data_IF_753217900205
#
_entry.id   IF_753217900205
#
_cell.length_a   1.000
_cell.length_b   1.000
_cell.length_c   1.000
_cell.angle_alpha   90.00
_cell.angle_beta   90.00
_cell.angle_gamma   90.00
#
_symmetry.space_group_name_H-M   'P 1'
#
loop_
_entity.id
_entity.type
_entity.pdbx_description
1 polymer ?
#
# COMPACT_ATOMS: atom_id res chain seq x y z
N UNK A 1 -8.89 -29.82 -8.45
CA UNK A 1 -7.83 -29.33 -9.12
C UNK A 1 -7.74 -28.08 -9.82
N UNK A 2 -8.61 -26.97 -10.01
CA UNK A 2 -8.62 -25.90 -10.46
C UNK A 2 -8.13 -24.86 -10.16
N UNK A 3 -7.31 -25.12 -9.08
CA UNK A 3 -6.88 -23.87 -8.51
C UNK A 3 -5.30 -23.59 -7.80
N UNK A 4 -4.65 -24.93 -8.13
CA UNK A 4 -3.52 -24.72 -7.57
C UNK A 4 -2.03 -24.48 -8.03
N UNK A 5 -2.18 -23.65 -9.56
CA UNK A 5 -1.25 -22.76 -9.97
C UNK A 5 -1.34 -20.98 -9.26
N UNK A 6 -2.48 -21.06 -8.70
CA UNK A 6 -2.55 -19.38 -8.01
C UNK A 6 -2.34 -19.34 -6.64
N UNK A 7 -2.44 -20.58 -6.08
CA UNK A 7 -2.02 -20.91 -4.51
C UNK A 7 -0.68 -20.90 -4.71
N UNK A 8 0.10 -21.66 -5.65
CA UNK A 8 1.43 -21.66 -5.68
C UNK A 8 2.28 -20.06 -6.02
N UNK A 9 1.79 -19.53 -7.02
CA UNK A 9 1.83 -17.96 -6.95
C UNK A 9 2.17 -17.22 -5.83
N UNK A 10 0.76 -16.91 -5.47
CA UNK A 10 0.79 -16.51 -4.15
C UNK A 10 2.10 -16.91 -3.15
N UNK A 11 2.14 -18.10 -3.20
CA UNK A 11 2.95 -18.26 -2.13
C UNK A 11 4.50 -18.34 -2.56
N UNK A 12 4.62 -18.61 -3.67
CA UNK A 12 6.18 -17.41 -4.21
C UNK A 12 6.10 -16.33 -4.34
N UNK A 13 5.32 -15.78 -4.60
CA UNK A 13 4.86 -14.26 -4.47
C UNK A 13 5.38 -13.97 -2.64
N UNK A 14 4.43 -14.41 -1.69
CA UNK A 14 4.92 -14.09 -0.19
C UNK A 14 6.33 -14.40 -0.08
N UNK A 15 7.17 -15.43 -0.77
CA UNK A 15 8.26 -15.82 -0.28
C UNK A 15 9.62 -15.05 -0.64
N UNK A 16 9.29 -14.19 -1.74
CA UNK A 16 9.96 -12.85 -2.70
C UNK A 16 9.83 -12.08 -2.13
N UNK A 17 8.58 -11.45 -1.16
CA UNK A 17 8.34 -10.63 -0.40
C UNK A 17 9.26 -10.22 0.85
N UNK A 18 9.17 -11.82 1.51
CA UNK A 18 9.73 -12.03 3.28
C UNK A 18 11.11 -12.02 2.42
N UNK A 19 11.56 -12.40 1.17
CA UNK A 19 13.39 -12.61 1.53
C UNK A 19 13.70 -11.04 1.24
N UNK A 20 12.58 -9.95 0.69
CA UNK A 20 13.39 -8.72 0.42
C UNK A 20 12.83 -8.08 1.77
N UNK A 21 12.43 -8.33 2.68
CA UNK A 21 12.22 -7.25 3.55
C UNK A 21 13.46 -6.35 4.15
N UNK A 22 13.10 -5.90 5.14
CA UNK A 22 14.72 -4.66 4.97
C UNK A 22 14.79 -4.81 6.59
N UNK A 23 16.29 -5.73 6.91
CA UNK A 23 16.22 -5.98 8.51
C UNK A 23 17.51 -4.71 8.89
N UNK A 24 18.16 -4.83 7.86
CA UNK A 24 19.27 -3.80 8.59
C UNK A 24 19.37 -2.32 8.59
N UNK A 25 18.49 -1.51 7.83
CA UNK A 25 18.47 -0.40 7.84
C UNK A 25 17.11 -0.10 8.76
N UNK A 26 17.51 0.37 9.89
CA UNK A 26 16.75 0.95 11.12
C UNK A 26 16.41 2.94 10.32
N UNK A 27 15.42 2.67 9.55
CA UNK A 27 15.28 4.75 9.41
C UNK A 27 14.52 5.28 10.41
N UNK A 28 14.60 6.47 10.45
CA UNK A 28 14.04 6.99 12.01
C UNK A 28 12.59 6.69 11.93
N UNK A 29 11.91 6.55 10.64
CA UNK A 29 10.21 6.33 10.29
C UNK A 29 10.19 5.04 11.10
N UNK A 30 10.96 4.32 10.94
CA UNK A 30 10.57 2.83 10.79
C UNK A 30 11.11 2.48 12.80
N UNK A 31 12.00 2.68 13.24
CA UNK A 31 12.37 3.18 14.63
C UNK A 31 11.31 3.23 15.04
N UNK A 32 10.64 4.85 14.85
CA UNK A 32 9.71 5.03 15.68
C UNK A 32 8.20 4.25 16.09
N UNK A 33 7.86 3.38 14.66
CA UNK A 33 7.14 2.93 14.70
C UNK A 33 7.15 1.37 15.60
N UNK A 34 8.20 0.72 15.47
CA UNK A 34 8.68 -0.26 16.11
C UNK A 34 9.01 0.06 17.99
N UNK A 35 9.06 1.33 18.10
CA UNK A 35 9.28 1.87 19.26
C UNK A 35 8.06 2.07 20.39
N UNK A 36 7.33 2.42 19.28
CA UNK A 36 5.73 2.87 19.90
C UNK A 36 4.41 1.18 19.63
N UNK A 37 5.21 0.50 18.83
CA UNK A 37 4.46 -0.96 18.70
C UNK A 37 5.37 -1.64 20.50
N UNK A 38 6.09 -1.23 20.78
CA UNK A 38 6.57 -1.93 22.00
C UNK A 38 5.91 -0.90 23.31
N UNK A 39 5.60 -0.27 23.24
CA UNK A 39 5.21 1.14 24.24
C UNK A 39 3.41 0.44 24.11
N UNK A 40 3.10 0.87 23.39
CA UNK A 40 1.42 -0.11 22.78
C UNK A 40 1.33 -1.12 23.78
N UNK A 41 2.25 -2.04 23.53
CA UNK A 41 2.80 -3.63 24.01
C UNK A 41 2.25 -3.74 25.77
N UNK A 42 3.21 -2.06 26.33
CA UNK A 42 3.33 -1.58 27.73
C UNK A 42 2.10 -0.96 28.29
N UNK A 43 1.06 -0.45 27.65
CA UNK A 43 0.02 0.31 27.38
C UNK A 43 -0.05 1.84 27.77
N UNK A 44 1.12 1.77 26.98
CA UNK A 44 1.29 3.34 26.89
C UNK A 44 1.34 3.96 25.01
N UNK A 45 1.12 5.15 25.17
CA UNK A 45 0.99 5.56 23.25
C UNK A 45 2.51 7.15 23.28
N UNK A 46 3.11 6.91 24.32
CA UNK A 46 4.10 7.51 24.58
C UNK A 46 5.88 6.82 24.06
N UNK A 47 6.54 7.39 23.10
CA UNK A 47 7.45 7.01 23.03
C UNK A 47 8.38 7.31 24.50
N UNK A 48 9.77 5.74 24.17
CA UNK A 48 11.17 5.93 24.95
C UNK A 48 11.60 7.33 24.78
N UNK A 49 12.51 7.62 25.89
CA UNK A 49 12.83 9.26 25.63
C UNK A 49 14.34 9.16 24.04
N UNK A 50 13.76 9.06 22.84
CA UNK A 50 14.20 8.63 21.55
C UNK A 50 14.67 10.29 21.22
N UNK A 51 15.90 10.33 20.70
CA UNK A 51 16.53 11.73 20.82
C UNK A 51 15.53 12.56 19.59
N UNK A 52 15.52 13.45 19.62
CA UNK A 52 14.39 14.63 19.26
C UNK A 52 14.65 14.72 17.62
N UNK A 53 15.99 14.01 16.91
CA UNK A 53 16.41 14.20 15.80
C UNK A 53 15.59 13.51 14.60
N UNK A 54 14.73 12.37 15.54
CA UNK A 54 14.14 11.35 14.66
C UNK A 54 12.20 11.93 13.78
N UNK A 55 12.59 11.52 12.36
CA UNK A 55 11.26 12.42 11.61
C UNK A 55 9.90 11.86 12.17
N UNK A 56 9.06 12.80 12.48
CA UNK A 56 7.69 12.49 12.85
C UNK A 56 7.32 12.34 14.34
N UNK A 57 8.21 12.51 15.29
CA UNK A 57 7.93 13.03 16.56
C UNK A 57 7.91 14.45 17.10
N UNK A 58 6.96 14.57 17.94
CA UNK A 58 6.44 15.59 18.53
C UNK A 58 6.48 15.74 20.13
N UNK A 59 7.10 16.93 20.64
CA UNK A 59 7.36 16.64 22.20
C UNK A 59 6.30 17.53 22.67
N UNK A 60 5.46 16.80 23.59
CA UNK A 60 4.58 17.30 24.40
C UNK A 60 4.37 17.55 25.45
N UNK A 61 4.58 18.34 26.79
CA UNK A 61 4.53 18.18 27.91
C UNK A 61 5.45 17.04 28.50
N UNK A 62 6.30 17.14 27.76
CA UNK A 62 8.04 16.22 28.18
C UNK A 62 7.53 14.78 27.53
N UNK A 63 6.71 14.46 26.90
CA UNK A 63 6.55 13.16 26.90
C UNK A 63 6.76 13.33 24.98
N UNK A 64 7.11 12.57 24.40
CA UNK A 64 7.59 12.24 22.70
C UNK A 64 6.12 11.17 22.40
N UNK A 65 5.91 12.16 21.35
CA UNK A 65 4.52 11.38 20.77
C UNK A 65 5.25 11.23 19.19
N UNK A 66 4.96 9.83 18.60
CA UNK A 66 4.89 10.12 16.89
C UNK A 66 3.93 11.01 16.29
N UNK A 67 4.19 11.54 15.57
CA UNK A 67 2.91 12.20 14.80
C UNK A 67 2.20 11.02 13.46
N UNK A 68 2.71 10.45 13.07
CA UNK A 68 1.90 9.70 12.25
C UNK A 68 0.99 8.78 12.60
N UNK A 69 0.11 7.87 11.93
CA UNK A 69 -0.60 6.97 12.79
C UNK A 69 -0.53 5.87 13.32
N UNK A 70 -1.65 5.39 14.25
CA UNK A 70 -1.26 4.58 15.03
C UNK A 70 -1.35 3.34 14.45
N UNK A 71 -1.64 2.86 13.31
CA UNK A 71 -2.94 1.72 13.19
C UNK A 71 -1.52 0.78 12.57
N UNK A 72 -0.75 0.91 12.33
CA UNK A 72 0.35 0.05 11.99
C UNK A 72 1.61 -0.04 12.92
N UNK A 73 1.78 0.74 13.84
CA UNK A 73 1.91 0.41 14.98
C UNK A 73 1.00 -0.60 16.19
N UNK A 74 -0.86 0.00 16.17
CA UNK A 74 -1.21 -0.81 16.93
C UNK A 74 -1.19 -2.39 16.33
N UNK A 75 -1.35 -2.86 14.72
CA UNK A 75 -1.30 -4.17 14.40
C UNK A 75 0.18 -4.78 14.90
N UNK A 76 1.14 -4.48 14.92
CA UNK A 76 2.83 -4.69 15.23
C UNK A 76 2.48 -5.00 16.28
N UNK A 77 1.96 -4.90 17.43
CA UNK A 77 2.01 -4.36 19.17
C UNK A 77 1.81 -5.93 19.62
N UNK A 78 0.90 -6.53 19.11
CA UNK A 78 1.05 -7.73 19.84
C UNK A 78 2.15 -8.65 19.68
N UNK A 79 2.73 -8.95 18.20
CA UNK A 79 3.95 -9.28 17.78
C UNK A 79 5.20 -9.06 18.72
N UNK A 80 5.06 -7.48 18.91
CA UNK A 80 5.99 -7.18 19.32
C UNK A 80 6.38 -7.19 20.68
N UNK A 81 5.47 -7.46 21.55
CA UNK A 81 5.48 -8.52 22.79
C UNK A 81 6.26 -9.17 22.51
N UNK A 82 6.29 -10.46 21.79
CA UNK A 82 7.11 -11.17 21.52
C UNK A 82 8.79 -11.18 21.00
N UNK A 83 8.75 -10.03 20.75
CA UNK A 83 10.24 -9.44 20.23
C UNK A 83 11.66 -9.10 21.18
N UNK A 84 12.41 -9.68 20.82
CA UNK A 84 13.46 -9.58 22.06
C UNK A 84 14.25 -8.62 21.71
N UNK A 85 14.53 -7.94 20.69
CA UNK A 85 15.45 -7.18 20.27
C UNK A 85 14.70 -6.17 18.92
N UNK A 86 15.39 -5.10 18.60
CA UNK A 86 14.90 -4.32 17.16
C UNK A 86 14.85 -5.13 15.75
N UNK A 87 15.99 -5.98 15.69
CA UNK A 87 16.13 -6.57 14.37
C UNK A 87 15.20 -7.60 14.14
N UNK A 88 14.38 -8.50 15.43
CA UNK A 88 13.08 -8.54 15.66
C UNK A 88 12.01 -7.95 14.91
N UNK A 89 12.06 -7.28 15.66
CA UNK A 89 10.95 -6.27 15.37
C UNK A 89 10.85 -5.45 14.43
N UNK A 90 11.59 -5.37 13.56
CA UNK A 90 11.99 -4.71 11.58
C UNK A 90 11.55 -6.07 11.14
N UNK A 91 11.77 -7.57 11.47
CA UNK A 91 11.31 -8.76 11.01
C UNK A 91 10.03 -8.93 10.93
N UNK A 92 9.48 -8.98 12.21
CA UNK A 92 7.84 -9.44 12.63
C UNK A 92 7.58 -7.66 11.42
N UNK A 93 7.41 -6.44 11.75
CA UNK A 93 6.58 -5.63 11.11
C UNK A 93 6.81 -5.83 8.83
N UNK A 94 8.07 -6.36 9.24
CA UNK A 94 8.54 -6.41 7.32
C UNK A 94 6.81 -7.51 7.25
N UNK A 95 7.07 -8.63 7.75
CA UNK A 95 6.45 -9.94 7.80
C UNK A 95 5.24 -9.57 7.70
N UNK A 96 4.59 -8.98 8.33
CA UNK A 96 3.17 -7.57 8.65
C UNK A 96 2.72 -7.50 7.30
N UNK A 97 3.72 -6.31 6.95
CA UNK A 97 3.30 -5.40 5.34
C UNK A 97 3.41 -6.71 3.96
N UNK A 98 4.26 -7.83 4.32
CA UNK A 98 4.51 -8.47 2.84
C UNK A 98 3.32 -9.41 3.19
N UNK A 99 2.83 -9.72 4.16
CA UNK A 99 1.44 -10.85 4.25
C UNK A 99 0.14 -9.30 3.93
N UNK A 100 0.19 -8.63 4.63
CA UNK A 100 -0.81 -7.66 3.71
C UNK A 100 -0.90 -7.40 2.56
N UNK A 101 0.40 -7.45 1.61
CA UNK A 101 0.34 -6.99 0.48
C UNK A 101 -0.19 -8.58 -0.62
N UNK A 102 0.41 -9.68 0.41
CA UNK A 102 -0.50 -11.10 -0.11
C UNK A 102 -2.05 -10.94 -0.31
N UNK A 103 -2.65 -10.35 0.72
CA UNK A 103 -3.80 -10.27 1.09
C UNK A 103 -4.37 -10.00 0.41
N UNK A 104 -3.80 -8.30 -0.73
CA UNK A 104 -4.34 -7.48 -1.04
C UNK A 104 -4.53 -7.86 -2.32
N UNK A 105 -3.35 -8.65 -2.82
CA UNK A 105 -3.42 -9.58 -4.10
C UNK A 105 -4.68 -10.71 -4.06
N UNK A 106 -5.04 -11.82 -3.52
CA UNK A 106 -6.08 -12.27 -3.29
C UNK A 106 -7.31 -11.45 -3.19
N UNK A 107 -7.89 -10.66 -2.73
CA UNK A 107 -8.49 -9.91 -2.76
C UNK A 107 -8.60 -9.03 -4.23
N UNK A 108 -7.75 -8.75 -4.73
CA UNK A 108 -7.86 -8.22 -6.34
C UNK A 108 -8.07 -9.87 -7.57
N UNK A 109 -7.14 -10.85 -6.92
CA UNK A 109 -7.62 -11.88 -7.51
C UNK A 109 -9.12 -12.31 -7.79
N UNK A 110 -9.73 -12.26 -6.33
CA UNK A 110 -11.60 -12.61 -6.05
C UNK A 110 -11.99 -11.39 -6.67
N UNK A 111 -11.41 -10.15 -7.02
CA UNK A 111 -12.42 -9.00 -7.50
C UNK A 111 -12.02 -9.21 -8.88
N UNK A 112 -10.95 -9.62 -10.31
CA UNK A 112 -10.64 -9.78 -11.37
C UNK A 112 -11.67 -10.91 -11.58
N UNK A 113 -11.31 -12.05 -10.87
CA UNK A 113 -12.02 -13.03 -11.45
C UNK A 113 -13.52 -13.00 -11.73
N UNK A 114 -13.97 -12.38 -11.73
CA UNK A 114 -15.46 -11.91 -12.18
C UNK A 114 -15.86 -11.28 -13.44
N UNK A 115 -14.45 -10.78 -13.95
CA UNK A 115 -14.90 -9.86 -15.10
C UNK A 115 -14.52 -10.61 -16.13
N UNK A 116 -14.01 -12.32 -16.06
CA UNK A 116 -13.47 -13.12 -16.88
C UNK A 116 -12.15 -14.55 -16.71
N UNK A 117 -12.80 -15.34 -17.62
CA UNK A 117 -11.91 -16.72 -17.37
C UNK A 117 -10.64 -16.96 -17.44
N UNK A 118 -9.87 -15.85 -18.10
CA UNK A 118 -8.50 -15.78 -18.54
C UNK A 118 -7.57 -15.67 -17.56
N UNK A 119 -7.62 -17.15 -16.72
CA UNK A 119 -6.71 -16.99 -15.52
C UNK A 119 -5.68 -16.56 -15.72
N UNK A 120 -4.49 -16.66 -16.86
CA UNK A 120 -3.52 -16.46 -17.23
C UNK A 120 -2.88 -14.76 -17.10
N UNK A 121 -4.39 -14.30 -17.46
CA UNK A 121 -4.24 -12.97 -17.63
C UNK A 121 -4.09 -12.00 -16.41
N UNK A 122 -5.09 -12.89 -15.55
CA UNK A 122 -5.29 -12.40 -13.99
C UNK A 122 -3.79 -12.60 -13.52
N UNK A 123 -3.21 -13.95 -13.70
CA UNK A 123 -2.11 -14.10 -12.44
C UNK A 123 -1.11 -13.46 -13.24
N UNK A 124 -0.90 -12.84 -14.61
CA UNK A 124 0.52 -11.95 -15.11
C UNK A 124 -0.03 -10.55 -14.70
N UNK A 125 -1.54 -10.22 -14.49
CA UNK A 125 -1.49 -8.77 -13.94
C UNK A 125 -1.06 -8.60 -12.01
N UNK A 126 -1.58 -9.81 -11.96
CA UNK A 126 -1.16 -9.53 -10.43
C UNK A 126 0.64 -9.72 -10.35
N UNK A 127 1.08 -10.23 -10.88
CA UNK A 127 2.33 -10.66 -10.99
C UNK A 127 3.24 -9.18 -11.19
N UNK A 128 2.45 -8.62 -12.51
CA UNK A 128 2.61 -7.18 -13.11
C UNK A 128 2.89 -5.87 -11.94
N UNK A 129 1.58 -6.25 -11.55
CA UNK A 129 1.20 -4.44 -10.74
C UNK A 129 1.59 -4.75 -9.32
N UNK A 130 2.27 -6.12 -8.76
CA UNK A 130 3.20 -6.03 -7.56
C UNK A 130 4.37 -6.10 -8.01
N UNK A 131 5.08 -6.65 -8.68
CA UNK A 131 6.45 -6.71 -8.88
C UNK A 131 6.80 -5.58 -9.88
N UNK A 132 5.96 -5.00 -10.77
CA UNK A 132 6.41 -4.02 -11.92
C UNK A 132 5.73 -2.78 -11.05
N UNK A 133 5.35 -2.16 -10.02
CA UNK A 133 4.73 -1.20 -9.30
C UNK A 133 5.30 -1.43 -8.08
N UNK A 134 4.83 0.41 -6.88
CA UNK A 134 5.20 0.27 -6.18
C UNK A 134 4.77 -0.70 -4.33
N UNK A 135 3.79 -2.02 -5.14
CA UNK A 135 3.62 -2.94 -3.72
C UNK A 135 4.76 -3.62 -3.14
N UNK A 136 5.52 -3.80 -4.07
CA UNK A 136 6.61 -4.73 -3.98
C UNK A 136 7.79 -4.29 -2.97
N UNK A 137 7.84 -2.94 -2.94
CA UNK A 137 8.94 -1.82 -2.28
C UNK A 137 8.08 -1.56 -1.12
N UNK A 138 6.93 -1.72 -0.79
CA UNK A 138 6.24 -1.49 0.21
C UNK A 138 5.95 -2.76 1.10
N UNK A 139 6.28 -3.81 0.51
CA UNK A 139 5.93 -4.65 1.10
C UNK A 139 7.01 -5.43 1.84
N UNK A 140 8.64 -4.88 1.82
CA UNK A 140 9.55 -4.94 2.32
C UNK A 140 9.90 -3.92 3.36
N UNK A 141 8.67 -2.87 3.54
CA UNK A 141 9.13 -1.79 4.52
C UNK A 141 8.42 -1.46 5.32
N UNK A 142 8.29 -1.16 6.67
CA UNK A 142 7.46 -0.36 7.86
C UNK A 142 6.83 0.35 7.52
N UNK A 143 6.10 0.37 6.65
CA UNK A 143 5.25 1.57 6.29
C UNK A 143 3.67 1.42 6.13
N UNK A 144 2.69 2.62 6.64
CA UNK A 144 1.07 2.37 6.39
C UNK A 144 0.71 1.99 5.06
N UNK A 145 1.61 1.77 4.10
CA UNK A 145 0.75 1.51 2.66
C UNK A 145 0.77 0.33 2.62
N UNK A 146 1.42 -0.65 2.90
CA UNK A 146 0.85 -1.63 2.61
C UNK A 146 -0.27 -2.71 3.27
N UNK A 147 -0.63 -1.97 4.74
CA UNK A 147 -1.62 -2.22 5.05
C UNK A 147 -2.97 -1.50 4.67
N UNK A 148 -2.71 -0.20 4.10
CA UNK A 148 -3.98 0.45 3.33
C UNK A 148 -4.42 -0.55 2.00
N UNK A 149 -3.04 -0.89 0.92
CA UNK A 149 -3.43 -1.77 0.56
C UNK A 149 -4.62 -2.76 0.47
N UNK A 150 -4.29 -3.41 1.01
CA UNK A 150 -4.91 -4.73 1.93
C UNK A 150 -6.57 -3.62 2.21
N UNK A 151 -6.63 -2.97 3.30
CA UNK A 151 -7.84 -2.17 3.04
C UNK A 151 -8.52 -2.00 2.05
N UNK A 152 -7.61 -1.49 0.90
CA UNK A 152 -7.89 -0.49 -0.36
C UNK A 152 -8.95 -1.65 -1.37
N UNK A 153 -7.92 -2.77 -1.19
CA UNK A 153 -8.32 -4.15 -2.23
C UNK A 153 -9.47 -4.77 -1.36
N UNK A 154 -9.46 -4.55 -0.22
CA UNK A 154 -10.57 -5.73 0.38
C UNK A 154 -12.36 -4.99 0.45
N UNK A 155 -11.92 -3.28 0.72
CA UNK A 155 -13.25 -2.42 0.71
C UNK A 155 -13.64 -2.66 -0.92
N UNK A 156 -12.61 -2.52 -2.08
CA UNK A 156 -13.38 -2.81 -3.28
C UNK A 156 -14.26 -3.92 -3.64
N UNK A 157 -13.83 -5.31 -3.04
CA UNK A 157 -14.27 -6.45 -3.08
C UNK A 157 -15.68 -6.33 -2.60
N UNK A 158 -15.26 -5.75 -1.09
CA UNK A 158 -16.57 -6.28 -0.47
C UNK A 158 -17.77 -5.30 -0.42
N UNK A 159 -17.32 -3.95 -1.24
CA UNK A 159 -18.17 -2.89 -1.58
C UNK A 159 -18.82 -3.15 -3.06
N UNK A 160 -18.38 -3.89 -3.74
CA UNK A 160 -18.89 -4.68 -4.78
C UNK A 160 -19.58 -5.75 -4.76
N UNK A 161 -19.71 -6.20 -4.38
CA UNK A 161 -19.98 -7.68 -3.59
C UNK A 161 -21.79 -7.25 -3.12
N UNK A 162 -21.52 -6.14 -2.06
CA UNK A 162 -22.75 -5.59 -1.56
C UNK A 162 -23.90 -4.83 -2.79
N UNK A 163 -23.33 -4.24 -3.61
CA UNK A 163 -24.01 -3.92 -4.88
C UNK A 163 -24.19 -4.86 -6.09
N UNK A 164 -23.66 -5.99 -5.90
CA UNK A 164 -23.61 -6.74 -7.23
C UNK A 164 -24.78 -7.96 -7.33
N UNK A 165 -24.45 -7.97 -5.79
CA UNK A 165 -25.78 -9.27 -5.04
C UNK A 165 -27.17 -8.65 -5.07
N UNK A 166 -28.01 -9.34 -5.40
CA UNK A 166 -28.99 -8.66 -5.38
C UNK A 166 -29.50 -8.23 -3.84
N UNK A 167 -29.20 -8.78 -2.85
CA UNK A 167 -28.96 -9.10 -1.12
C UNK A 167 -27.68 -8.98 -0.88
N UNK A 168 -27.22 -8.12 0.03
CA UNK A 168 -26.38 -7.69 0.88
C UNK A 168 -26.23 -8.88 1.55
N UNK A 169 -24.82 -9.85 1.39
CA UNK A 169 -24.61 -10.91 2.55
C UNK A 169 -23.74 -9.85 3.72
N UNK A 170 -24.50 -11.12 4.60
CA UNK A 170 -23.89 -9.80 6.22
C UNK A 170 -22.17 -9.92 6.56
N UNK A 171 -21.93 -10.73 5.78
CA UNK A 171 -20.31 -11.12 5.32
C UNK A 171 -19.32 -9.87 5.07
N UNK A 172 -19.95 -9.43 3.78
CA UNK A 172 -19.73 -8.27 3.02
C UNK A 172 -19.82 -7.11 3.92
N UNK A 173 -21.02 -6.98 4.77
CA UNK A 173 -20.98 -5.84 5.69
C UNK A 173 -19.54 -5.76 6.36
N UNK A 174 -19.78 -6.68 7.23
CA UNK A 174 -18.94 -6.77 8.74
C UNK A 174 -17.52 -6.28 7.81
N UNK A 175 -16.83 -7.19 6.85
CA UNK A 175 -15.70 -6.84 6.22
C UNK A 175 -15.17 -5.56 5.71
N UNK A 176 -16.68 -4.89 5.34
CA UNK A 176 -16.31 -3.45 4.60
C UNK A 176 -15.60 -2.31 5.68
N UNK A 177 -17.00 -3.09 7.01
CA UNK A 177 -16.74 -1.84 8.58
C UNK A 177 -15.46 -2.54 9.13
N UNK A 178 -14.92 -3.76 8.78
CA UNK A 178 -13.94 -3.58 9.50
C UNK A 178 -12.69 -2.60 9.14
N UNK A 179 -12.37 -3.44 7.79
CA UNK A 179 -11.79 -2.73 6.76
C UNK A 179 -11.62 -1.22 6.64
N UNK A 180 -12.89 -0.86 6.38
CA UNK A 180 -13.15 0.82 7.06
C UNK A 180 -12.23 1.17 8.09
N UNK A 181 -12.60 0.14 9.39
CA UNK A 181 -12.05 0.92 10.61
C UNK A 181 -10.49 0.83 10.43
N UNK A 182 -9.69 -0.01 9.66
CA UNK A 182 -8.25 -0.81 9.77
C UNK A 182 -7.90 0.57 8.81
N UNK A 183 -8.33 1.14 7.87
CA UNK A 183 -8.27 1.64 6.35
C UNK A 183 -8.21 3.47 7.53
N UNK A 184 -9.27 3.94 8.64
CA UNK A 184 -9.40 4.77 9.13
C UNK A 184 -8.16 5.19 10.03
N UNK A 185 -7.64 3.73 10.90
CA UNK A 185 -6.76 3.78 11.65
C UNK A 185 -5.17 3.44 11.16
N UNK A 186 -4.48 3.37 10.20
CA UNK A 186 -3.71 3.32 9.23
C UNK A 186 -3.07 4.56 8.63
N UNK A 187 -4.48 5.47 8.22
CA UNK A 187 -4.02 6.62 8.28
C UNK A 187 -5.89 7.36 8.04
N UNK A 188 -5.98 8.76 8.87
CA UNK A 188 -7.41 8.95 8.95
C UNK A 188 -8.11 9.61 8.00
N UNK A 189 -6.86 10.12 7.02
CA UNK A 189 -7.27 10.90 5.94
C UNK A 189 -8.12 10.14 4.31
N UNK A 190 -7.78 8.56 4.98
CA UNK A 190 -9.16 7.77 4.26
C UNK A 190 -10.81 8.07 4.51
N UNK A 191 -11.13 8.92 5.54
CA UNK A 191 -12.32 8.40 6.03
C UNK A 191 -13.35 9.15 5.01
N UNK A 192 -12.91 10.21 4.03
CA UNK A 192 -13.28 11.04 3.12
C UNK A 192 -13.81 9.29 2.08
N UNK A 193 -13.00 9.05 1.43
CA UNK A 193 -12.71 7.79 0.26
C UNK A 193 -14.17 7.22 1.38
N UNK A 194 -14.15 6.28 2.60
CA UNK A 194 -14.87 5.32 2.97
C UNK A 194 -16.30 5.97 3.68
N UNK A 195 -16.36 7.20 3.55
CA UNK A 195 -17.60 7.77 3.43
C UNK A 195 -18.58 7.87 2.33
N UNK A 196 -17.55 8.63 1.57
CA UNK A 196 -18.02 8.47 0.05
C UNK A 196 -18.60 7.00 -0.60
N UNK A 197 -17.63 5.92 -0.23
CA UNK A 197 -18.14 4.86 -0.75
C UNK A 197 -19.71 4.33 0.32
N UNK A 198 -18.98 4.21 1.19
CA UNK A 198 -20.47 4.09 2.53
C UNK A 198 -21.76 4.67 1.73
N UNK A 199 -22.15 6.41 1.99
CA UNK A 199 -22.82 7.11 1.51
C UNK A 199 -23.34 6.63 -0.46
N UNK A 200 -22.21 5.91 -1.44
CA UNK A 200 -22.80 5.70 -2.76
C UNK A 200 -23.69 4.42 -2.48
N UNK A 201 -22.95 3.58 -1.52
CA UNK A 201 -23.77 2.00 -1.21
C UNK A 201 -25.10 2.13 -0.03
N UNK A 202 -25.22 3.41 0.14
CA UNK A 202 -26.41 3.50 1.02
C UNK A 202 -27.52 4.16 0.35
N UNK A 203 -27.00 4.91 -0.60
CA UNK A 203 -27.83 5.44 -1.73
C UNK A 203 -28.50 4.66 -2.57
N UNK A 204 -27.43 3.63 -3.30
CA UNK A 204 -27.87 2.36 -4.07
C UNK A 204 -28.63 1.35 -3.17
N UNK A 205 -28.35 0.80 -2.18
CA UNK A 205 -29.20 0.18 -1.51
C UNK A 205 -30.73 0.48 -1.06
N UNK A 206 -31.19 1.96 -0.78
CA UNK A 206 -32.12 2.57 -0.39
C UNK A 206 -32.79 2.40 -1.91
N UNK A 207 -32.25 2.59 -3.11
CA UNK A 207 -33.09 2.89 -4.16
C UNK A 207 -33.52 1.54 -4.64
N UNK A 208 -32.78 0.65 -4.41
CA UNK A 208 -33.16 -0.99 -4.76
C UNK A 208 -34.25 -1.90 -4.07
N UNK A 209 -34.28 -0.87 -2.38
CA UNK A 209 -35.06 -1.25 -1.86
C UNK A 209 -36.68 -0.83 -1.90
N UNK A 210 -36.74 -0.07 -2.77
CA UNK A 210 -37.96 0.74 -2.58
C UNK A 210 -39.81 -0.38 -2.63
N UNK A 211 -39.54 -0.89 -2.08
CA UNK A 211 -41.27 -2.06 -2.83
C UNK A 211 -41.69 -2.79 -1.22
N UNK A 212 -40.66 -3.06 -0.23
CA UNK A 212 -41.46 -3.71 0.82
C UNK A 212 -40.90 -3.65 2.02
N UNK A 213 -41.73 -3.72 3.72
CA UNK A 213 -41.73 -2.95 4.62
C UNK A 213 -40.09 -4.08 5.22
N UNK A 214 -40.39 -5.26 5.03
CA UNK A 214 -39.17 -6.47 5.79
C UNK A 214 -37.82 -5.77 4.95
N UNK A 215 -37.80 -4.93 3.83
CA UNK A 215 -36.73 -4.98 3.08
C UNK A 215 -36.03 -3.29 4.02
N UNK A 216 -36.97 -2.40 4.96
CA UNK A 216 -36.19 -1.08 6.02
C UNK A 216 -35.54 -1.65 7.23
N UNK A 217 -36.40 -3.08 8.00
CA UNK A 217 -35.20 -3.61 9.18
C UNK A 217 -34.29 -3.89 8.49
N UNK A 218 -33.83 -5.09 7.34
CA UNK A 218 -32.65 -5.27 6.40
C UNK A 218 -31.30 -4.36 6.48
N UNK A 219 -32.22 -2.74 5.90
CA UNK A 219 -30.94 -1.50 5.79
C UNK A 219 -30.65 -1.20 6.97
N UNK A 220 -31.56 -1.10 8.16
CA UNK A 220 -31.52 -0.45 9.48
C UNK A 220 -30.32 -1.58 9.85
N UNK A 221 -30.38 -2.89 9.71
CA UNK A 221 -29.40 -3.73 10.65
C UNK A 221 -28.21 -3.59 9.53
N UNK A 222 -28.07 -3.23 8.40
CA UNK A 222 -26.73 -3.13 7.50
C UNK A 222 -26.09 -1.34 8.03
N UNK A 223 -26.93 -0.63 8.73
CA UNK A 223 -26.71 0.36 8.97
C UNK A 223 -25.59 0.17 10.32
N UNK A 224 -26.94 -0.25 11.17
CA UNK A 224 -26.23 -0.47 12.49
C UNK A 224 -24.71 -1.45 12.72
N UNK A 225 -25.01 -2.58 11.92
CA UNK A 225 -23.55 -3.29 11.81
C UNK A 225 -22.49 -2.49 11.12
N UNK A 226 -22.60 -1.59 10.55
CA UNK A 226 -21.76 -0.91 10.11
C UNK A 226 -21.15 0.34 11.00
N UNK A 227 -21.90 1.11 11.82
CA UNK A 227 -21.53 2.43 12.66
C UNK A 227 -20.98 1.14 13.52
N UNK A 228 -22.06 0.15 14.10
CA UNK A 228 -20.82 -0.56 15.46
C UNK A 228 -19.53 -0.62 15.40
N UNK A 229 -19.60 -1.74 14.25
CA UNK A 229 -18.07 -2.43 13.85
C UNK A 229 -17.07 -0.91 13.39
N UNK A 230 -17.63 -0.18 12.83
CA UNK A 230 -17.06 1.19 12.78
C UNK A 230 -16.12 1.70 13.56
N UNK A 231 -17.35 1.98 14.59
CA UNK A 231 -17.33 2.78 15.51
C UNK A 231 -15.83 2.46 16.71
N UNK A 232 -15.74 1.22 16.54
CA UNK A 232 -15.03 0.56 17.30
C UNK A 232 -13.46 0.99 17.33
N UNK A 233 -13.17 1.38 16.06
CA UNK A 233 -12.30 2.17 15.46
C UNK A 233 -11.88 3.73 15.51
N UNK A 234 -12.78 4.07 15.07
CA UNK A 234 -13.22 5.39 15.37
C UNK A 234 -12.72 5.87 16.96
N UNK A 235 -13.31 4.94 17.79
CA UNK A 235 -13.42 5.19 19.54
C UNK A 235 -12.06 5.37 19.79
N UNK A 236 -11.21 4.68 19.65
CA UNK A 236 -10.36 3.78 20.09
C UNK A 236 -9.15 5.47 19.00
N UNK A 237 -9.52 5.83 17.98
CA UNK A 237 -8.61 6.71 17.53
C UNK A 237 -9.17 8.18 18.09
N UNK A 238 -9.93 8.24 18.50
CA UNK A 238 -10.19 9.57 19.77
C UNK A 238 -9.84 9.15 21.01
N UNK A 239 -9.74 7.95 21.46
CA UNK A 239 -9.04 7.74 22.51
C UNK A 239 -7.31 8.50 22.38
N UNK A 240 -6.82 7.75 21.57
CA UNK A 240 -5.47 7.91 21.20
C UNK A 240 -4.85 9.17 20.82
N UNK A 241 -6.01 10.22 20.06
CA UNK A 241 -5.27 11.41 20.10
C UNK A 241 -5.89 12.44 21.56
N UNK A 242 -6.36 12.08 21.86
CA UNK A 242 -7.15 12.50 23.53
C UNK A 242 -5.64 12.06 24.32
N UNK A 243 -5.41 11.22 24.42
CA UNK A 243 -4.48 10.14 25.27
C UNK A 243 -3.00 10.94 24.95
N UNK A 244 -3.12 11.73 23.62
CA UNK A 244 -1.54 12.24 23.34
C UNK A 244 -1.61 13.91 23.19
N UNK A 245 -2.39 14.29 22.69
CA UNK A 245 -3.10 15.36 22.62
C UNK A 245 -3.58 16.36 23.40
N UNK A 246 -4.43 15.50 24.28
CA UNK A 246 -5.29 16.16 24.96
C UNK A 246 -6.60 16.72 24.77
N UNK A 247 -7.08 16.32 23.33
CA UNK A 247 -7.87 16.36 22.51
C UNK A 247 -8.19 15.41 21.26
N UNK A 248 -9.65 14.76 21.69
CA UNK A 248 -9.92 13.95 20.43
C UNK A 248 -10.07 13.81 19.02
N UNK A 249 -9.95 15.72 18.71
CA UNK A 249 -9.93 15.97 17.58
C UNK A 249 -8.97 16.49 16.72
N UNK A 250 -7.25 16.58 17.90
CA UNK A 250 -6.72 17.10 17.10
C UNK A 250 -5.57 16.00 17.05
N UNK A 251 -5.31 15.64 16.08
CA UNK A 251 -4.33 14.85 15.43
C UNK A 251 -2.99 14.81 16.02
N UNK A 252 -2.02 14.51 16.30
CA UNK A 252 -0.36 14.64 16.30
C UNK A 252 -0.18 15.21 15.13
N UNK A 253 -0.25 14.61 14.01
CA UNK A 253 0.02 14.82 12.69
C UNK A 253 -0.38 17.03 12.26
N UNK A 254 -0.95 16.65 12.76
CA UNK A 254 -1.71 18.38 12.25
C UNK A 254 -0.42 19.02 13.36
N UNK A 255 -0.37 19.24 14.70
CA UNK A 255 0.17 19.74 15.50
C UNK A 255 1.92 19.67 14.80
N UNK A 256 2.76 18.92 14.71
CA UNK A 256 3.41 18.27 13.60
C UNK A 256 3.56 19.03 12.56
N UNK A 257 3.03 19.17 11.51
CA UNK A 257 2.65 19.89 10.31
C UNK A 257 2.60 21.87 10.72
N UNK A 258 1.82 21.71 11.61
CA UNK A 258 1.97 23.38 12.14
C UNK A 258 3.48 23.74 12.93
N UNK A 259 3.82 22.91 13.81
CA UNK A 259 5.31 23.64 14.12
C UNK A 259 6.60 23.56 12.92
N UNK A 260 6.04 22.98 12.22
CA UNK A 260 6.89 23.01 10.56
C UNK A 260 6.33 24.24 9.41
N UNK A 261 5.08 24.71 10.18
CA UNK A 261 4.78 25.84 8.96
C UNK A 261 3.84 25.44 8.15
N UNK A 262 3.54 24.26 8.09
CA UNK A 262 3.06 23.82 7.26
C UNK A 262 1.20 23.60 7.35
N UNK A 263 0.34 24.62 8.40
CA UNK A 263 -0.98 25.02 8.77
C UNK A 263 -1.46 23.47 9.13
N UNK A 264 -2.39 23.07 8.20
CA UNK A 264 -2.78 21.46 8.21
C UNK A 264 -2.18 20.22 7.72
N UNK A 265 -1.69 20.83 7.18
CA UNK A 265 -0.71 19.68 6.29
C UNK A 265 -1.15 19.74 4.85
N UNK A 266 -2.21 20.06 4.34
CA UNK A 266 -3.52 20.26 2.97
C UNK A 266 -3.55 21.56 2.40
N UNK A 267 -2.00 22.24 2.22
CA UNK A 267 -2.71 23.60 1.68
C UNK A 267 -1.80 24.00 0.23
N UNK A 268 -1.66 22.40 0.18
CA UNK A 268 -0.87 21.98 -1.58
C UNK A 268 -1.86 22.36 -2.97
N UNK A 269 -2.16 23.08 -3.84
CA UNK A 269 -2.87 23.15 -4.66
C UNK A 269 -2.53 21.85 -5.65
N UNK A 270 -4.24 21.52 -5.76
CA UNK A 270 -3.90 20.31 -6.24
C UNK A 270 -3.15 19.89 -7.48
N UNK A 271 -3.40 20.88 -8.26
CA UNK A 271 -2.86 20.98 -9.79
C UNK A 271 -1.36 20.11 -9.25
N UNK A 272 -0.59 20.91 -8.42
CA UNK A 272 0.81 20.56 -8.14
C UNK A 272 1.05 19.40 -7.73
N UNK A 273 0.15 19.06 -6.46
CA UNK A 273 0.59 17.41 -5.88
C UNK A 273 -0.06 16.55 -7.58
N UNK A 274 -0.74 16.78 -8.57
CA UNK A 274 -1.01 15.72 -9.36
C UNK A 274 -0.36 15.77 -10.52
N UNK A 275 0.48 16.92 -11.07
CA UNK A 275 1.97 16.85 -12.01
C UNK A 275 2.84 15.93 -10.90
N UNK A 276 3.27 16.26 -9.75
CA UNK A 276 4.50 15.83 -8.94
C UNK A 276 4.26 14.23 -8.80
N UNK A 277 3.02 13.51 -8.68
CA UNK A 277 2.38 12.56 -8.51
C UNK A 277 2.96 11.44 -9.70
N UNK A 278 2.31 12.33 -10.60
CA UNK A 278 1.65 11.34 -12.25
C UNK A 278 2.77 11.62 -13.03
N UNK A 279 3.71 12.91 -13.15
CA UNK A 279 4.23 12.96 -14.11
C UNK A 279 6.03 13.77 -14.34
N UNK A 280 5.87 14.18 -12.71
CA UNK A 280 7.41 14.58 -12.85
C UNK A 280 8.63 13.60 -12.71
N UNK A 281 9.52 14.09 -13.41
CA UNK A 281 10.61 13.09 -13.85
C UNK A 281 11.21 12.93 -12.65
N UNK A 282 11.14 13.12 -11.17
CA UNK A 282 12.53 12.65 -10.30
C UNK A 282 11.33 11.82 -9.20
N UNK A 283 10.21 11.70 -9.31
CA UNK A 283 9.36 10.85 -8.08
C UNK A 283 7.91 10.39 -8.86
N UNK A 284 7.49 10.45 -10.08
CA UNK A 284 5.76 10.38 -10.19
C UNK A 284 5.95 8.73 -10.54
N UNK A 285 4.81 8.55 -11.11
CA UNK A 285 4.09 7.28 -11.37
C UNK A 285 4.43 6.93 -12.72
N UNK A 286 4.55 8.16 -13.66
CA UNK A 286 5.21 7.80 -15.01
C UNK A 286 6.60 7.48 -14.78
N UNK A 287 7.36 8.00 -14.22
CA UNK A 287 8.82 8.27 -14.55
C UNK A 287 9.23 6.87 -14.16
N UNK A 288 8.56 6.26 -12.72
CA UNK A 288 9.05 5.21 -11.81
C UNK A 288 8.53 3.86 -11.95
N UNK A 289 7.08 4.30 -12.57
CA UNK A 289 6.04 3.03 -12.17
C UNK A 289 4.70 3.10 -14.17
N UNK A 290 5.58 2.89 -15.05
CA UNK A 290 4.99 3.80 -15.97
C UNK A 290 3.25 2.26 -16.39
N UNK A 291 3.78 1.18 -16.23
CA UNK A 291 2.94 0.37 -16.02
C UNK A 291 1.49 0.82 -15.27
N UNK A 292 1.84 1.48 -14.00
CA UNK A 292 0.73 2.13 -13.39
C UNK A 292 0.31 2.80 -13.81
N UNK A 293 0.88 4.29 -14.11
CA UNK A 293 0.93 5.36 -14.74
C UNK A 293 -0.11 4.55 -16.10
N UNK A 294 0.17 4.02 -17.09
CA UNK A 294 -0.89 3.98 -18.31
C UNK A 294 -1.91 2.99 -17.47
N UNK A 295 -1.92 2.21 -16.67
CA UNK A 295 -3.04 1.48 -16.40
C UNK A 295 -3.98 2.43 -15.50
N UNK A 296 -3.66 3.63 -14.34
CA UNK A 296 -4.49 4.54 -14.20
C UNK A 296 -5.01 5.33 -15.30
N UNK A 297 -4.31 5.68 -16.49
CA UNK A 297 -4.55 6.77 -17.45
C UNK A 297 -5.77 6.05 -18.28
N UNK A 298 -6.08 4.82 -18.82
CA UNK A 298 -6.76 3.88 -18.90
C UNK A 298 -7.54 3.61 -18.54
N UNK A 299 -7.90 3.36 -17.34
CA UNK A 299 -8.83 2.75 -16.27
C UNK A 299 -10.57 3.48 -16.30
N UNK A 300 -10.14 4.61 -16.81
CA UNK A 300 -11.75 5.46 -17.34
C UNK A 300 -12.35 5.08 -18.36
N UNK A 301 -11.36 4.66 -19.53
CA UNK A 301 -11.92 3.77 -20.36
C UNK A 301 -12.27 2.51 -20.54
N UNK A 302 -12.12 1.70 -19.48
CA UNK A 302 -12.85 0.43 -18.85
C UNK A 302 -14.13 0.34 -18.36
N UNK A 303 -15.22 1.15 -18.12
CA UNK A 303 -16.26 1.15 -17.74
C UNK A 303 -17.17 0.33 -18.43
N UNK A 304 -16.88 0.22 -19.97
CA UNK A 304 -17.54 -1.18 -20.50
C UNK A 304 -17.42 -2.14 -19.98
N UNK A 305 -16.71 -3.05 -19.67
CA UNK A 305 -15.79 -3.62 -19.36
C UNK A 305 -16.30 -4.37 -17.89
N UNK A 306 -17.19 -3.23 -17.00
CA UNK A 306 -16.97 -3.93 -15.53
C UNK A 306 -19.10 -4.18 -15.71
N UNK A 307 -18.99 -5.30 -14.81
CA UNK A 307 -20.12 -6.13 -14.78
C UNK A 307 -21.66 -5.41 -14.18
N UNK A 308 -20.98 -4.06 -13.82
CA UNK A 308 -21.97 -2.95 -13.72
C UNK A 308 -21.74 -1.58 -13.40
N UNK A 309 -22.48 -0.89 -13.40
CA UNK A 309 -21.75 0.92 -13.57
C UNK A 309 -21.43 1.30 -12.11
N UNK A 310 -22.01 0.88 -11.33
CA UNK A 310 -21.75 1.16 -9.81
C UNK A 310 -20.56 0.55 -9.40
N UNK A 311 -20.19 -0.85 -9.42
CA UNK A 311 -18.93 -1.33 -9.63
C UNK A 311 -17.71 -0.27 -9.64
N UNK A 312 -18.18 0.21 -11.30
CA UNK A 312 -16.91 1.22 -11.70
C UNK A 312 -16.95 2.15 -10.93
N UNK A 313 -18.06 2.60 -10.41
CA UNK A 313 -17.73 3.72 -9.80
C UNK A 313 -17.46 3.91 -8.55
N UNK A 314 -17.62 2.97 -7.73
CA UNK A 314 -16.49 2.75 -6.43
C UNK A 314 -15.73 2.57 -6.96
N UNK A 315 -14.79 1.84 -7.55
CA UNK A 315 -13.57 1.37 -8.18
C UNK A 315 -13.04 3.08 -8.35
N UNK A 316 -13.48 4.02 -9.39
CA UNK A 316 -13.44 5.34 -9.50
C UNK A 316 -13.19 5.84 -8.23
N UNK A 317 -14.18 6.11 -7.40
CA UNK A 317 -14.26 6.75 -5.92
C UNK A 317 -12.74 6.52 -5.10
N UNK A 318 -12.49 4.90 -5.20
CA UNK A 318 -11.43 4.76 -4.46
C UNK A 318 -10.15 4.79 -5.15
N UNK A 319 -10.13 5.24 -6.25
CA UNK A 319 -8.64 5.67 -7.06
C UNK A 319 -8.52 7.28 -6.86
N UNK A 320 -9.63 8.36 -7.49
CA UNK A 320 -9.42 9.50 -7.55
C UNK A 320 -9.42 10.38 -5.88
N UNK A 321 -10.31 9.80 -5.18
CA UNK A 321 -10.68 10.33 -3.74
C UNK A 321 -9.24 10.64 -3.14
N UNK A 322 -8.55 9.55 -2.84
CA UNK A 322 -7.24 9.25 -2.39
C UNK A 322 -6.15 10.33 -3.31
N UNK A 323 -6.27 10.33 -4.86
CA UNK A 323 -5.32 10.49 -5.35
C UNK A 323 -5.67 12.47 -5.55
N UNK A 324 -6.61 12.78 -4.99
CA UNK A 324 -7.09 14.47 -4.71
C UNK A 324 -6.66 14.61 -3.45
N UNK A 325 -6.86 14.14 -2.39
CA UNK A 325 -6.37 14.00 -1.20
C UNK A 325 -4.78 14.03 -1.25
N UNK A 326 -4.38 13.29 -1.58
CA UNK A 326 -3.21 13.09 -1.33
C UNK A 326 -1.97 14.59 -2.04
N UNK A 327 -2.80 14.82 -3.18
CA UNK A 327 -2.14 16.09 -3.77
C UNK A 327 -2.17 17.56 -3.33
N UNK A 328 -2.99 17.34 -2.24
CA UNK A 328 -3.17 18.40 -1.31
C UNK A 328 -2.09 18.13 -0.31
N UNK A 329 -1.46 17.14 0.31
CA UNK A 329 -0.61 17.04 1.02
C UNK A 329 0.34 18.08 1.08
N UNK A 330 1.42 18.51 2.11
CA UNK A 330 2.63 19.22 1.66
C UNK A 330 3.67 18.35 1.05
N UNK A 331 3.67 17.17 2.18
CA UNK A 331 4.75 16.11 1.15
C UNK A 331 4.06 15.22 0.24
N UNK A 332 3.30 15.99 -0.60
CA UNK A 332 2.54 15.46 -1.66
C UNK A 332 3.43 14.31 -2.82
N UNK A 333 4.47 14.46 -2.98
CA UNK A 333 5.79 13.49 -3.48
C UNK A 333 6.38 12.34 -2.39
N UNK A 334 5.78 12.04 -1.13
CA UNK A 334 5.72 11.03 -0.40
C UNK A 334 7.09 11.08 0.39
N UNK A 335 7.74 11.80 0.54
CA UNK A 335 9.20 12.66 1.26
C UNK A 335 10.02 11.73 1.46
N UNK A 336 10.93 11.25 2.46
CA UNK A 336 11.91 10.26 2.11
C UNK A 336 11.22 8.67 1.48
N UNK A 337 11.16 8.92 0.71
CA UNK A 337 10.70 7.21 0.25
C UNK A 337 10.90 7.36 -1.17
N UNK A 338 10.87 5.85 -1.72
CA UNK A 338 10.83 5.38 -3.12
C UNK A 338 9.31 5.91 -3.90
N UNK A 339 9.62 6.84 -4.82
CA UNK A 339 8.59 7.52 -5.55
C UNK A 339 7.15 7.88 -4.83
N UNK A 340 5.88 8.20 -5.13
CA UNK A 340 4.89 8.88 -4.35
C UNK A 340 4.11 8.01 -3.96
N UNK A 341 4.53 7.92 -2.67
CA UNK A 341 4.59 6.83 -1.70
C UNK A 341 2.73 6.37 -1.23
N UNK A 342 2.22 7.93 -1.20
CA UNK A 342 0.83 8.00 -0.95
C UNK A 342 -0.39 7.25 -2.36
N UNK A 343 0.26 6.85 -3.53
CA UNK A 343 -0.36 6.58 -4.61
C UNK A 343 -0.08 4.78 -4.48
N UNK A 344 0.50 3.99 -3.34
CA UNK A 344 0.46 3.06 -3.46
C UNK A 344 -0.56 1.72 -2.94
N UNK A 345 -1.37 2.25 -2.12
CA UNK A 345 -3.01 1.81 -1.95
C UNK A 345 -3.70 1.75 -3.37
N UNK A 346 -3.45 2.76 -4.09
CA UNK A 346 -4.57 2.72 -5.49
C UNK A 346 -3.44 1.65 -6.54
N UNK A 347 -2.05 1.99 -6.93
CA UNK A 347 -1.88 0.95 -7.26
C UNK A 347 -2.03 -0.80 -7.42
N UNK A 348 -2.70 -0.82 -6.58
CA UNK A 348 -3.30 -2.47 -6.52
C UNK A 348 -4.04 -2.35 -6.90
N UNK A 349 -5.09 -1.21 -7.27
CA UNK A 349 -6.64 -1.22 -7.56
C UNK A 349 -6.13 -1.44 -9.30
N UNK A 350 -5.09 -0.96 -9.61
CA UNK A 350 -4.74 -1.02 -11.26
C UNK A 350 -4.52 -1.82 -11.79
N UNK A 351 -4.47 -3.13 -11.02
CA UNK A 351 -4.16 -4.60 -11.46
C UNK A 351 -5.43 -4.85 -12.40
N UNK A 352 -6.58 -4.31 -12.00
CA UNK A 352 -7.48 -4.66 -12.81
C UNK A 352 -7.19 -4.10 -14.31
N UNK A 353 -7.00 -2.55 -14.50
CA UNK A 353 -6.90 -1.63 -15.47
C UNK A 353 -5.75 -2.59 -16.62
N UNK A 354 -4.83 -2.98 -15.78
CA UNK A 354 -3.75 -4.09 -16.17
C UNK A 354 -4.30 -5.33 -17.09
N UNK A 355 -5.36 -5.94 -16.47
CA UNK A 355 -5.72 -7.09 -16.49
C UNK A 355 -5.97 -6.81 -18.12
N UNK A 356 -7.58 -5.49 -18.01
CA UNK A 356 -8.13 -5.51 -19.55
C UNK A 356 -7.12 -5.35 -20.50
N UNK A 357 -6.33 -4.09 -20.18
CA UNK A 357 -5.18 -4.11 -21.14
C UNK A 357 -4.52 -5.68 -21.79
N UNK A 358 -4.05 -6.04 -21.05
CA UNK A 358 -3.54 -7.98 -21.50
C UNK A 358 -4.81 -8.45 -21.72
N UNK A 359 -5.33 -8.49 -21.36
CA UNK A 359 -6.82 -9.64 -22.26
C UNK A 359 -6.94 -8.83 -23.81
N UNK A 360 -7.49 -7.72 -23.79
CA UNK A 360 -7.85 -6.89 -25.25
C UNK A 360 -6.72 -6.48 -26.53
N UNK A 361 -5.71 -6.07 -25.73
CA UNK A 361 -4.88 -5.99 -26.74
C UNK A 361 -4.11 -7.13 -27.85
N UNK A 362 -3.75 -6.04 -28.63
CA UNK A 362 -2.94 -6.53 -29.43
C UNK A 362 -1.75 -7.29 -29.14
N UNK A 363 -0.78 -8.04 -30.04
CA UNK A 363 -0.07 -8.67 -29.81
C UNK A 363 1.42 -7.84 -29.52
N UNK A 364 1.59 -6.89 -30.47
CA UNK A 364 1.98 -5.53 -30.66
C UNK A 364 2.47 -4.83 -28.60
N UNK A 365 0.86 -4.69 -28.62
CA UNK A 365 0.79 -3.99 -27.50
C UNK A 365 1.19 -4.83 -26.21
N UNK A 366 1.09 -6.03 -26.18
CA UNK A 366 1.11 -6.99 -25.70
C UNK A 366 2.74 -7.16 -25.31
N UNK A 367 3.56 -7.39 -26.22
CA UNK A 367 5.06 -6.55 -25.99
C UNK A 367 5.76 -5.82 -25.46
N UNK A 368 5.38 -4.77 -25.65
CA UNK A 368 5.07 -3.59 -25.08
C UNK A 368 5.50 -3.52 -23.80
N UNK A 369 3.86 -3.90 -23.24
CA UNK A 369 4.01 -3.90 -21.62
C UNK A 369 4.72 -5.17 -21.44
N UNK A 370 5.43 -5.92 -21.74
CA UNK A 370 5.71 -7.00 -21.43
C UNK A 370 7.44 -6.75 -21.16
N UNK A 371 7.59 -5.58 -22.23
CA UNK A 371 9.40 -4.88 -22.41
C UNK A 371 9.19 -4.18 -20.85
N UNK A 372 8.02 -3.26 -20.73
CA UNK A 372 7.79 -2.24 -19.75
C UNK A 372 7.99 -2.88 -18.34
N UNK A 373 6.93 -4.25 -18.51
CA UNK A 373 6.67 -5.05 -16.60
C UNK A 373 8.27 -5.24 -16.52
N UNK A 374 8.73 -5.80 -17.46
CA UNK A 374 10.34 -6.37 -16.72
C UNK A 374 11.21 -5.39 -16.88
N UNK A 375 11.60 -4.50 -17.33
CA UNK A 375 12.31 -3.07 -16.71
C UNK A 375 11.81 -2.69 -15.71
N UNK A 376 10.41 -2.33 -15.43
CA UNK A 376 9.64 -2.16 -13.94
C UNK A 376 10.39 -2.79 -12.65
N UNK A 377 10.12 -4.45 -13.29
CA UNK A 377 10.73 -5.77 -12.36
C UNK A 377 12.19 -5.78 -12.06
N UNK A 378 13.32 -5.36 -12.66
CA UNK A 378 14.80 -5.06 -12.57
C UNK A 378 14.70 -3.86 -11.53
N UNK A 379 13.90 -2.72 -12.18
CA UNK A 379 14.45 -1.35 -11.39
C UNK A 379 13.39 -1.67 -9.59
N UNK A 380 12.71 -2.01 -8.92
CA UNK A 380 12.49 -2.47 -8.15
C UNK A 380 13.08 -3.55 -7.67
N UNK A 381 13.75 -4.90 -8.37
CA UNK A 381 14.79 -5.76 -7.79
C UNK A 381 15.99 -5.11 -7.43
N UNK A 382 16.00 -3.96 -7.63
CA UNK A 382 17.25 -2.98 -7.09
C UNK A 382 16.58 -2.58 -6.47
N UNK A 383 15.73 -2.01 -6.49
CA UNK A 383 15.44 -0.89 -4.82
C UNK A 383 15.26 -1.57 -3.80
N UNK A 384 14.29 -2.87 -3.57
CA UNK A 384 14.25 -3.76 -2.47
C UNK A 384 15.50 -4.04 -1.72
N UNK A 385 16.68 -4.09 -2.40
CA UNK A 385 17.80 -4.85 -2.12
C UNK A 385 18.94 -3.51 -1.24
N UNK A 386 18.75 -2.08 -1.68
CA UNK A 386 19.58 -1.45 -1.53
C UNK A 386 19.08 -0.44 -0.56
N UNK A 387 18.18 0.39 -0.24
CA UNK A 387 17.17 1.12 0.45
C UNK A 387 16.28 2.08 -0.53
N UNK A 388 15.14 1.97 0.24
CA UNK A 388 14.14 2.19 -0.81
C UNK A 388 14.01 3.66 -0.40
N UNK A 389 15.14 4.63 0.17
CA UNK A 389 14.90 5.85 1.28
C UNK A 389 16.10 6.72 0.48
N UNK A 390 15.58 6.80 -0.63
CA UNK A 390 16.67 7.30 -1.91
C UNK A 390 16.38 8.96 -1.57
N UNK A 391 17.27 9.78 -2.26
CA UNK A 391 17.16 11.04 -2.10
C UNK A 391 15.45 11.59 -1.80
N UNK A 392 15.42 12.93 -0.87
CA UNK A 392 14.18 13.74 -0.98
C UNK A 392 13.90 14.09 -2.10
N UNK A 393 12.81 14.42 -2.32
CA UNK A 393 12.52 15.36 -3.41
C UNK A 393 13.01 16.94 -3.87
N UNK A 394 13.27 16.99 -2.63
CA UNK A 394 13.94 18.86 -2.54
C UNK A 394 15.42 18.39 -2.97
N UNK A 395 16.32 17.61 -3.30
CA UNK A 395 17.55 17.33 -3.19
C UNK A 395 17.90 16.85 -4.80
N UNK A 396 16.88 16.75 -5.78
CA UNK A 396 17.19 16.54 -6.83
C UNK A 396 16.56 17.61 -7.88
N UNK A 397 17.37 17.64 -8.90
CA UNK A 397 17.25 18.42 -10.09
C UNK A 397 16.27 18.41 -10.67
N UNK A 398 15.46 19.12 -11.49
CA UNK A 398 14.51 19.01 -12.25
C UNK A 398 14.10 18.02 -12.76
N UNK A 399 15.38 17.24 -13.47
CA UNK A 399 15.55 16.52 -14.58
C UNK A 399 16.30 15.23 -14.18
N UNK A 400 16.35 15.23 -13.34
CA UNK A 400 16.91 13.93 -12.11
C UNK A 400 15.92 12.67 -12.06
N UNK A 401 16.31 11.74 -12.39
CA UNK A 401 15.63 10.53 -11.74
C UNK A 401 15.71 9.63 -10.29
N UNK A 402 15.11 9.55 -9.74
CA UNK A 402 15.57 8.85 -8.03
C UNK A 402 16.16 7.86 -8.65
N UNK A 403 15.92 6.99 -9.55
CA UNK A 403 16.67 5.54 -9.69
C UNK A 403 17.73 5.99 -10.46
N UNK A 404 17.68 6.35 -11.39
CA UNK A 404 19.11 6.78 -12.30
C UNK A 404 20.10 7.77 -11.27
N UNK A 405 19.62 8.76 -10.18
CA UNK A 405 20.36 9.17 -9.77
C UNK A 405 20.90 9.03 -8.89
N UNK A 406 19.67 8.42 -8.04
CA UNK A 406 20.11 7.96 -6.37
C UNK A 406 20.44 6.66 -6.53
N UNK A 407 19.05 5.94 -6.30
CA UNK A 407 19.30 4.22 -5.73
C UNK A 407 20.57 3.30 -6.48
N UNK A 408 20.23 3.83 -8.16
CA UNK A 408 21.37 2.73 -8.99
C UNK A 408 22.41 3.09 -8.41
N UNK A 409 23.33 4.42 -8.45
CA UNK A 409 24.51 4.54 -7.55
C UNK A 409 24.56 4.01 -6.31
N UNK A 410 23.93 4.15 -5.34
CA UNK A 410 23.89 3.63 -4.01
C UNK A 410 24.01 2.68 -4.32
N UNK A 411 23.19 1.38 -5.14
CA UNK A 411 23.59 0.19 -5.55
C UNK A 411 24.83 -0.35 -5.98
N UNK A 412 25.49 0.52 -6.63
CA UNK A 412 26.71 0.67 -7.21
C UNK A 412 27.89 0.94 -6.51
N UNK A 413 27.71 1.61 -5.49
CA UNK A 413 28.18 1.77 -4.15
C UNK A 413 28.59 0.93 -3.27
N UNK A 414 29.97 0.81 -2.98
CA UNK A 414 30.48 0.25 -2.08
C UNK A 414 30.39 0.10 -0.61
N UNK A 415 29.43 1.18 -0.31
CA UNK A 415 28.33 1.11 1.31
C UNK A 415 28.27 0.24 1.80
N UNK A 416 28.14 -0.75 2.79
CA UNK A 416 27.23 -1.78 3.32
C UNK A 416 26.05 -1.50 3.96
N UNK A 417 26.17 -0.15 4.75
CA UNK A 417 25.24 0.64 5.60
C UNK A 417 23.57 0.68 4.81
N UNK A 418 24.05 0.87 3.19
CA UNK A 418 22.57 0.40 2.22
C UNK A 418 22.30 -0.47 1.59
N UNK A 419 22.29 -1.90 2.19
CA UNK A 419 21.97 -2.72 1.72
C UNK A 419 21.15 -3.91 2.76
N UNK A 420 20.07 -3.72 2.78
CA UNK A 420 19.25 -4.14 4.18
C UNK A 420 18.65 -5.94 3.90
N UNK A 421 17.89 -6.07 2.93
CA UNK A 421 17.22 -7.61 2.52
C UNK A 421 17.47 -8.23 3.25
N UNK A 422 16.85 -9.06 3.96
CA UNK A 422 16.96 -10.36 4.16
C UNK A 422 17.98 -11.11 3.77
N UNK A 423 17.62 -11.10 2.49
CA UNK A 423 18.21 -11.98 1.14
C UNK A 423 19.90 -11.79 1.22
N UNK A 424 20.09 -10.60 1.34
CA UNK A 424 21.18 -9.79 1.44
C UNK A 424 22.53 -10.79 2.56
N UNK A 425 21.42 -11.01 4.07
CA UNK A 425 22.30 -11.25 4.90
C UNK A 425 22.20 -12.98 4.62
N UNK A 426 21.37 -14.04 4.53
CA UNK A 426 21.52 -15.11 4.04
C UNK A 426 22.52 -15.56 2.92
N UNK A 427 22.76 -15.02 2.05
CA UNK A 427 23.65 -14.98 0.62
C UNK A 427 24.98 -14.88 1.24
N UNK A 428 25.29 -13.69 2.14
CA UNK A 428 26.58 -13.43 2.98
C UNK A 428 27.10 -14.09 3.95
N UNK A 429 26.06 -14.68 4.47
CA UNK A 429 26.61 -15.50 5.75
C UNK A 429 26.41 -17.36 5.17
N UNK A 430 25.87 -17.63 4.26
CA UNK A 430 26.49 -18.99 3.15
C UNK A 430 27.06 -19.39 2.15
N UNK A 431 27.74 -18.27 1.87
CA UNK A 431 28.77 -18.04 0.69
C UNK A 431 30.13 -17.32 1.28
N UNK A 432 29.67 -16.90 2.32
CA UNK A 432 31.17 -16.18 3.20
C UNK A 432 31.47 -14.67 2.20
N UNK A 433 30.40 -14.20 1.32
CA UNK A 433 30.34 -13.01 0.67
C UNK A 433 30.27 -11.63 1.51
N UNK A 434 30.93 -10.38 0.98
CA UNK A 434 30.46 -9.16 2.08
C UNK A 434 28.63 -8.80 0.95
N UNK A 435 28.56 -8.36 2.07
CA UNK A 435 27.30 -7.55 2.02
C UNK A 435 26.81 -6.91 0.18
N UNK A 436 27.85 -6.51 -0.11
CA UNK A 436 27.89 -6.04 -1.59
C UNK A 436 27.49 -7.09 -2.56
N UNK A 437 28.58 -7.91 -2.97
CA UNK A 437 28.41 -9.04 -3.79
C UNK A 437 26.76 -9.64 -3.39
N UNK A 438 26.71 -9.79 -2.00
CA UNK A 438 25.51 -10.46 -2.07
C UNK A 438 24.51 -9.42 -2.11
N UNK A 439 24.39 -8.56 -2.41
CA UNK A 439 22.93 -8.08 -2.70
C UNK A 439 22.73 -7.52 -4.05
N UNK A 440 23.77 -7.53 -4.82
CA UNK A 440 24.13 -8.28 -6.34
C UNK A 440 23.68 -9.24 -6.78
N UNK A 441 23.86 -10.50 -6.03
CA UNK A 441 23.29 -11.25 -6.53
C UNK A 441 21.46 -11.63 -5.87
N UNK A 442 21.44 -10.86 -4.92
CA UNK A 442 20.12 -10.75 -3.98
C UNK A 442 19.12 -10.25 -5.03
N UNK A 443 19.19 -9.17 -6.16
CA UNK A 443 18.48 -8.69 -6.93
C UNK A 443 18.66 -9.14 -8.05
N UNK A 444 20.17 -9.96 -8.69
CA UNK A 444 19.41 -11.23 -9.84
C UNK A 444 18.53 -12.07 -9.73
N UNK A 445 18.98 -12.87 -7.82
CA UNK A 445 17.58 -13.72 -7.68
C UNK A 445 16.30 -13.30 -7.78
N UNK A 446 15.98 -12.13 -7.26
CA UNK A 446 14.55 -12.03 -7.23
C UNK A 446 14.04 -11.13 -8.59
N UNK A 447 14.73 -10.78 -9.48
CA UNK A 447 14.35 -10.29 -10.61
C UNK A 447 14.18 -11.61 -11.84
N UNK A 448 15.27 -12.89 -11.42
CA UNK A 448 14.59 -13.71 -12.35
C UNK A 448 13.41 -14.85 -11.61
N UNK A 449 13.05 -15.16 -10.75
CA UNK A 449 12.05 -15.27 -10.15
C UNK A 449 11.47 -14.68 -10.49
N UNK A 450 11.01 -13.45 -9.91
CA UNK A 450 9.96 -12.75 -10.67
C UNK A 450 9.57 -12.44 -12.08
N UNK A 451 10.48 -12.47 -12.89
CA UNK A 451 10.16 -12.61 -14.29
C UNK A 451 9.65 -14.40 -14.53
N UNK A 452 10.38 -15.06 -14.01
CA UNK A 452 9.77 -16.71 -14.57
C UNK A 452 8.44 -16.63 -14.01
N UNK A 453 8.11 -16.15 -13.44
CA UNK A 453 6.93 -16.44 -12.33
C UNK A 453 6.13 -15.78 -13.55
N UNK A 454 6.07 -14.56 -13.97
CA UNK A 454 5.53 -13.53 -14.97
C UNK A 454 5.29 -14.40 -16.27
N UNK A 455 6.55 -14.95 -17.00
CA UNK A 455 6.24 -15.79 -17.97
C UNK A 455 5.71 -16.86 -17.84
N UNK A 456 5.62 -17.75 -16.90
CA UNK A 456 5.00 -18.76 -16.55
C UNK A 456 3.38 -18.30 -16.80
N UNK A 457 2.85 -17.25 -15.89
CA UNK A 457 1.73 -17.02 -15.84
C UNK A 457 1.13 -16.68 -17.34
N UNK A 458 1.91 -16.21 -18.56
CA UNK A 458 1.87 -16.14 -19.72
C UNK A 458 1.44 -17.20 -20.80
N UNK A 459 2.77 -18.50 -20.38
CA UNK A 459 3.12 -19.54 -21.73
C UNK A 459 2.08 -20.52 -21.15
N UNK A 460 1.21 -20.39 -20.38
CA UNK A 460 0.65 -21.66 -19.84
C UNK A 460 -1.15 -21.69 -21.01
N UNK A 461 -0.46 -20.93 -22.28
CA UNK A 461 -1.53 -20.99 -22.85
C UNK A 461 -1.39 -21.80 -24.44
N UNK A 462 0.43 -22.03 -24.61
CA UNK A 462 0.81 -22.84 -25.23
C UNK A 462 1.19 -24.32 -24.66
#
# INVERSE_FOLDING_TARGET
MKEKPLIIIIMISLIIMILSINIGILTSYTAIIIDLSKQICKGSFFLEKMEWYYTDVIKIKDRYIFAGPVGVPLIISPLECLANNYETGLFIGGLVMSISTMISMIYMYLFIKRFGPYKEYIMASLISGVFASMPWIYSSHIFPQALLMMCYSALLYHSSNMLYKKDPELKDVIMHSLFSGIALLTDPSTIIMIFSISIFILIKLINNFRIKITTYKKLFSIIIIWISIFSIALSFQFYYNLSTTGNPFIFPEIIYSSERGFGTGFDTPVFIGLVAQLIDPRKSLLSLYPISFISLILSIYFYKDFYSKDAFLIYLIMIFVPLMIYSMWHDYHGGLSYGPRFLTPITILLIYSIYIILNRSSYKTRILLFIITIYSMMENSIVVVTSPYSCAFQEMSVFENQFLNCTLPMFLNTQENLRAAVINRLISHAVGLDLVFSSYISAVILFLNVSLLYLYSLLKKI
#
